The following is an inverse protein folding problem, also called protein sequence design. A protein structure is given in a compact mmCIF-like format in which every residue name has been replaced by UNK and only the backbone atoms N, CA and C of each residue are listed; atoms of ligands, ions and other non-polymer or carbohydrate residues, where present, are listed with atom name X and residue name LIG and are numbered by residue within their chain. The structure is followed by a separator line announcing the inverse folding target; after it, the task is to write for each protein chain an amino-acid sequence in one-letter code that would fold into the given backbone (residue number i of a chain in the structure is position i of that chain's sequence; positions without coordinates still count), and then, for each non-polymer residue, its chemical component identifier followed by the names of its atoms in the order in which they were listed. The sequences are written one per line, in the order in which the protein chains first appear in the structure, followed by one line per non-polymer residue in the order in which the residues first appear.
data_IF_899200804587
#
_entry.id   IF_899200804587
#
_cell.length_a   1.000
_cell.length_b   1.000
_cell.length_c   1.000
_cell.angle_alpha   90.00
_cell.angle_beta   90.00
_cell.angle_gamma   90.00
#
_symmetry.space_group_name_H-M   'P 1'
#
loop_
_entity.id
_entity.type
_entity.pdbx_description
1 polymer ?
#
# COMPACT_ATOMS: atom_id res chain seq x y z
N UNK A 1 16.95 5.33 8.96
CA UNK A 1 15.87 6.00 9.34
C UNK A 1 15.40 6.27 7.76
N UNK A 2 14.55 5.36 6.60
CA UNK A 2 13.61 5.37 5.72
C UNK A 2 12.69 6.59 5.43
N UNK A 3 13.48 7.82 5.35
CA UNK A 3 12.88 9.19 4.97
C UNK A 3 11.97 8.57 3.73
N UNK A 4 11.13 9.00 3.59
CA UNK A 4 10.23 8.67 2.17
C UNK A 4 10.57 10.22 1.39
N UNK A 5 11.00 10.22 -0.11
CA UNK A 5 11.33 10.91 -0.67
C UNK A 5 10.14 12.13 -0.48
N UNK A 6 10.33 13.12 -0.12
CA UNK A 6 9.50 13.67 -0.07
C UNK A 6 9.14 15.54 -1.55
N UNK A 7 8.53 14.63 -2.49
CA UNK A 7 9.24 15.65 -3.90
C UNK A 7 9.10 17.09 -3.62
N UNK A 8 9.58 17.72 -3.75
CA UNK A 8 10.12 19.11 -3.69
C UNK A 8 9.38 20.22 -3.53
N UNK A 9 7.86 19.81 -3.94
CA UNK A 9 6.45 20.85 -4.26
C UNK A 9 5.37 20.43 -3.81
N UNK A 10 5.07 19.46 -2.79
CA UNK A 10 3.91 18.95 -2.35
C UNK A 10 3.32 19.49 -1.18
N UNK A 11 2.29 19.90 -1.38
CA UNK A 11 1.25 20.80 -0.20
C UNK A 11 0.60 19.80 0.87
N UNK A 12 1.77 19.84 1.93
CA UNK A 12 0.54 19.27 2.80
C UNK A 12 -0.70 20.25 3.28
N UNK A 13 -1.66 19.15 3.44
CA UNK A 13 -3.36 19.24 3.73
C UNK A 13 -3.69 19.75 4.90
N UNK A 14 -3.00 18.25 6.21
CA UNK A 14 -3.57 18.64 7.27
C UNK A 14 -2.17 17.63 8.19
N UNK A 15 -2.15 17.93 9.39
CA UNK A 15 -1.27 17.45 10.21
C UNK A 15 -1.68 17.15 11.22
N UNK A 16 -2.09 15.95 11.90
CA UNK A 16 -2.27 15.22 13.23
C UNK A 16 -1.54 15.09 14.37
N UNK A 17 -1.39 15.24 15.30
CA UNK A 17 -0.35 15.50 16.13
C UNK A 17 -1.01 14.75 17.37
N UNK A 18 -0.94 13.66 18.23
CA UNK A 18 -1.46 12.71 19.12
C UNK A 18 -0.24 12.26 20.53
N UNK A 19 -0.38 12.62 21.53
CA UNK A 19 0.10 11.95 22.43
C UNK A 19 -0.34 10.89 23.23
N UNK A 20 -0.06 9.86 23.05
CA UNK A 20 -0.48 8.93 23.99
C UNK A 20 0.25 8.82 24.99
N UNK A 21 0.33 8.25 26.44
CA UNK A 21 1.16 8.07 27.71
C UNK A 21 2.70 8.37 27.34
N UNK A 22 2.54 9.19 27.45
CA UNK A 22 4.43 9.66 26.79
C UNK A 22 4.71 9.76 25.55
N UNK A 23 4.32 9.16 24.49
CA UNK A 23 4.44 8.82 23.14
C UNK A 23 4.13 9.52 22.37
N UNK A 24 4.59 10.40 21.01
CA UNK A 24 4.13 11.42 20.06
C UNK A 24 3.65 10.82 18.77
N UNK A 25 2.76 10.31 18.04
CA UNK A 25 2.76 10.10 16.81
C UNK A 25 2.36 11.29 16.06
N UNK A 26 2.96 11.04 14.96
CA UNK A 26 2.53 12.48 13.80
C UNK A 26 1.95 11.83 12.64
N UNK A 27 0.58 11.97 12.20
CA UNK A 27 0.82 12.03 10.54
C UNK A 27 0.22 13.13 10.03
N UNK A 28 1.11 12.75 9.04
CA UNK A 28 1.01 13.97 8.03
C UNK A 28 0.36 13.45 6.47
N UNK A 29 -0.52 14.24 6.33
CA UNK A 29 -1.51 13.89 4.90
C UNK A 29 -0.70 15.21 4.07
N UNK A 30 0.24 14.79 3.02
CA UNK A 30 -0.53 15.85 1.85
C UNK A 30 -0.72 15.18 0.37
N UNK A 31 -1.31 16.29 -0.17
CA UNK A 31 -1.27 16.25 -1.61
C UNK A 31 -0.03 16.49 -2.67
N UNK A 32 0.53 15.76 -3.43
CA UNK A 32 0.83 15.30 -4.48
C UNK A 32 0.25 15.11 -5.71
N UNK A 33 0.75 15.89 -6.99
CA UNK A 33 0.75 15.23 -8.97
C UNK A 33 1.20 14.39 -8.62
N UNK A 34 0.88 13.30 -9.19
CA UNK A 34 1.25 12.23 -9.85
C UNK A 34 1.05 12.07 -11.29
N UNK A 35 2.09 12.67 -11.99
CA UNK A 35 2.30 12.24 -13.82
C UNK A 35 1.55 10.69 -14.07
N UNK A 36 0.75 10.57 -14.37
CA UNK A 36 0.57 9.48 -14.82
C UNK A 36 1.29 9.34 -15.82
N UNK A 37 2.38 8.64 -16.45
CA UNK A 37 2.87 8.09 -18.18
C UNK A 37 2.32 7.33 -18.44
N UNK A 38 1.69 7.13 -19.49
CA UNK A 38 1.29 6.44 -20.44
C UNK A 38 2.15 5.50 -20.55
N UNK A 39 2.46 3.99 -20.00
CA UNK A 39 3.62 2.88 -20.58
C UNK A 39 3.02 2.13 -21.73
N UNK A 40 3.46 2.30 -22.81
CA UNK A 40 2.58 1.09 -23.66
C UNK A 40 2.17 -0.01 -23.59
N UNK A 41 1.25 -0.60 -23.78
CA UNK A 41 0.43 -1.81 -23.52
C UNK A 41 1.76 -2.87 -24.20
N UNK A 42 1.94 -3.45 -22.98
CA UNK A 42 3.00 -5.02 -24.09
C UNK A 42 2.63 -6.46 -23.38
N UNK A 43 3.85 -6.70 -24.09
CA UNK A 43 3.16 -8.33 -23.87
C UNK A 43 3.18 -8.70 -21.99
N UNK A 44 3.70 -8.11 -21.26
CA UNK A 44 4.21 -8.12 -19.90
C UNK A 44 2.44 -7.62 -18.41
N UNK A 45 1.92 -7.61 -19.46
CA UNK A 45 0.85 -7.19 -18.70
C UNK A 45 -0.14 -8.52 -17.34
N UNK A 46 -0.11 -8.04 -16.11
CA UNK A 46 -0.84 -9.23 -15.72
C UNK A 46 -2.00 -8.95 -15.20
N UNK A 47 -3.33 -9.54 -15.31
CA UNK A 47 -4.20 -10.00 -14.74
C UNK A 47 -4.34 -9.93 -13.46
N UNK A 48 -5.27 -9.14 -12.34
CA UNK A 48 -5.02 -9.51 -11.09
C UNK A 48 -6.81 -9.57 -10.98
N UNK A 49 -7.57 -10.31 -10.29
CA UNK A 49 -8.55 -11.16 -9.83
C UNK A 49 -8.73 -11.21 -8.33
N UNK A 50 -9.55 -10.62 -7.87
CA UNK A 50 -10.33 -11.08 -6.80
C UNK A 50 -10.28 -12.58 -6.52
N UNK A 51 -10.06 -13.31 -5.54
CA UNK A 51 -10.33 -14.49 -4.94
C UNK A 51 -10.57 -14.43 -3.65
N UNK A 52 -11.46 -15.23 -3.05
CA UNK A 52 -12.34 -15.23 -1.66
C UNK A 52 -11.33 -16.22 -0.88
N UNK A 53 -11.09 -17.33 -1.54
CA UNK A 53 -10.17 -18.07 -0.85
C UNK A 53 -8.75 -17.74 -0.63
N UNK A 54 -7.89 -17.11 -1.56
CA UNK A 54 -6.61 -16.87 -1.66
C UNK A 54 -6.29 -15.11 -2.45
N UNK A 55 -7.30 -14.31 -1.70
CA UNK A 55 -7.33 -12.96 -1.72
C UNK A 55 -7.09 -12.16 -3.09
N UNK A 56 -6.14 -12.96 -3.91
CA UNK A 56 -5.70 -12.58 -5.28
C UNK A 56 -5.76 -13.83 -6.09
N UNK A 57 -5.99 -13.74 -7.76
CA UNK A 57 -5.02 -14.36 -8.30
C UNK A 57 -4.35 -13.72 -9.72
N UNK A 58 -3.42 -13.74 -10.10
CA UNK A 58 -2.96 -13.68 -11.72
C UNK A 58 -3.27 -14.14 -12.81
N UNK A 59 -3.34 -13.72 -13.48
CA UNK A 59 -3.20 -14.53 -15.28
C UNK A 59 -2.27 -15.58 -15.33
N UNK A 60 -1.24 -15.31 -14.58
CA UNK A 60 -0.14 -16.36 -14.37
C UNK A 60 -0.61 -17.24 -13.08
N UNK A 61 -1.61 -17.64 -12.82
CA UNK A 61 -1.92 -18.55 -11.74
C UNK A 61 -1.10 -18.22 -10.15
N UNK A 62 -0.17 -16.84 -10.16
CA UNK A 62 0.56 -16.57 -8.90
C UNK A 62 -1.20 -16.41 -7.86
N UNK A 63 -1.09 -16.30 -6.60
CA UNK A 63 -2.04 -16.36 -5.51
C UNK A 63 -1.40 -16.12 -4.19
N UNK A 64 -2.60 -15.36 -3.51
CA UNK A 64 -2.26 -15.35 -1.78
C UNK A 64 -2.51 -16.37 -0.91
N UNK A 65 -1.41 -16.53 -0.50
CA UNK A 65 -1.60 -17.66 0.37
C UNK A 65 -2.25 -16.92 1.86
N UNK A 66 -3.28 -16.29 1.78
CA UNK A 66 -3.95 -15.78 2.53
C UNK A 66 -4.76 -16.95 3.34
N UNK A 67 -5.46 -17.85 3.32
CA UNK A 67 -5.77 -19.00 4.62
C UNK A 67 -4.36 -19.43 5.36
N UNK A 68 -3.26 -19.52 5.08
CA UNK A 68 -2.31 -20.08 5.51
C UNK A 68 -1.90 -18.66 6.81
N UNK A 69 -2.06 -17.44 6.41
CA UNK A 69 -2.08 -16.23 7.56
C UNK A 69 -2.88 -15.96 8.21
N UNK A 70 -4.23 -15.97 8.35
CA UNK A 70 -5.18 -16.22 9.41
C UNK A 70 -5.02 -17.32 9.99
N UNK A 71 -4.71 -18.18 9.26
CA UNK A 71 -4.54 -19.62 10.58
C UNK A 71 -3.53 -19.52 11.34
N UNK A 72 -2.33 -18.52 10.95
CA UNK A 72 -1.56 -18.07 11.66
C UNK A 72 -1.63 -16.82 12.64
N UNK A 73 -2.68 -16.11 12.13
CA UNK A 73 -3.07 -14.72 13.82
C UNK A 73 -4.14 -15.67 14.32
N UNK A 74 -4.79 -16.24 13.86
CA UNK A 74 -5.64 -17.01 15.40
C UNK A 74 -4.67 -18.32 16.10
N UNK A 75 -3.24 -18.02 15.88
CA UNK A 75 -2.63 -19.30 16.82
C UNK A 75 -1.93 -17.86 17.76
N UNK A 76 -1.69 -16.65 17.98
CA UNK A 76 -0.74 -15.64 18.13
C UNK A 76 -1.70 -14.91 19.20
#
# INVERSE_FOLDING_TARGET
MNCFFYQKNEKIKSVTLINSNGNYYISVLAKFEKKIQKVPINDKMIGLDFSMSELFVSSENQRADYSRYLRMLEKS
#
